data_IF_342427528449
#
_entry.id   IF_342427528449
#
_cell.length_a   1.000
_cell.length_b   1.000
_cell.length_c   1.000
_cell.angle_alpha   90.00
_cell.angle_beta   90.00
_cell.angle_gamma   90.00
#
_symmetry.space_group_name_H-M   'P 1'
#
loop_
_entity.id
_entity.type
_entity.pdbx_description
1 polymer ?
#
# COMPACT_ATOMS: atom_id res chain seq x y z
N UNK A 1 -20.90 3.98 7.06
CA UNK A 1 -19.81 3.58 5.73
C UNK A 1 -20.03 4.89 4.61
N UNK A 2 -19.08 5.39 4.15
CA UNK A 2 -19.14 6.51 3.58
C UNK A 2 -19.35 6.02 1.93
N UNK A 3 -20.25 6.52 1.21
CA UNK A 3 -19.85 5.77 -0.51
C UNK A 3 -18.69 5.53 -0.43
N UNK A 4 -17.70 7.09 -0.57
CA UNK A 4 -16.38 7.16 -0.91
C UNK A 4 -15.30 6.23 -0.14
N UNK A 5 -15.39 5.87 0.69
CA UNK A 5 -14.64 4.63 1.20
C UNK A 5 -15.09 3.26 0.41
N UNK A 6 -15.83 2.71 0.14
CA UNK A 6 -16.68 1.87 -0.51
C UNK A 6 -15.84 1.79 -2.16
N UNK A 7 -16.14 3.07 -2.95
CA UNK A 7 -15.64 3.88 -4.27
C UNK A 7 -13.90 2.98 -3.96
N UNK A 8 -13.26 3.84 -3.50
CA UNK A 8 -12.00 3.60 -3.16
C UNK A 8 -11.39 2.00 -2.77
N UNK A 9 -11.64 1.28 -1.82
CA UNK A 9 -11.78 0.48 -1.31
C UNK A 9 -12.18 -0.34 -2.64
N UNK A 10 -12.75 -0.48 -3.63
CA UNK A 10 -13.23 -1.51 -5.23
C UNK A 10 -12.17 -1.23 -5.93
N UNK A 11 -11.92 0.45 -6.28
CA UNK A 11 -10.46 0.84 -7.45
C UNK A 11 -9.57 0.19 -6.95
N UNK A 12 -8.79 0.52 -5.44
CA UNK A 12 -7.69 0.32 -5.00
C UNK A 12 -7.62 -1.20 -5.12
N UNK A 13 -8.62 -1.92 -4.87
CA UNK A 13 -8.40 -3.68 -5.46
C UNK A 13 -8.45 -4.15 -6.27
N UNK A 14 -9.31 -3.55 -7.25
CA UNK A 14 -9.20 -4.21 -8.73
C UNK A 14 -7.60 -3.77 -9.38
N UNK A 15 -6.88 -2.43 -9.28
CA UNK A 15 -5.71 -1.88 -9.35
C UNK A 15 -5.23 -2.64 -8.75
N UNK A 16 -4.69 -2.88 -7.66
CA UNK A 16 -4.25 -3.93 -6.56
C UNK A 16 -3.78 -5.10 -7.09
N UNK A 17 -5.04 -5.82 -7.26
CA UNK A 17 -4.93 -7.17 -7.79
C UNK A 17 -4.54 -7.21 -9.39
N UNK A 18 -4.75 -6.30 -10.23
CA UNK A 18 -4.03 -6.24 -11.59
C UNK A 18 -2.70 -6.12 -12.08
N UNK A 19 -2.33 -4.92 -10.77
CA UNK A 19 -0.96 -4.54 -11.31
C UNK A 19 0.44 -5.43 -9.79
N UNK A 20 -0.50 -5.92 -9.10
CA UNK A 20 0.16 -6.83 -7.54
C UNK A 20 0.97 -5.39 -6.55
N UNK A 21 0.60 -4.21 -6.93
CA UNK A 21 1.43 -3.08 -6.43
C UNK A 21 0.91 -2.51 -5.08
N UNK A 22 -0.17 -4.18 -4.77
CA UNK A 22 -0.76 -3.22 -2.94
C UNK A 22 -1.63 -2.47 -2.86
N UNK A 23 -1.76 -1.64 -3.66
CA UNK A 23 -2.74 -0.13 -3.86
C UNK A 23 -2.56 0.68 -3.00
N UNK A 24 -1.49 0.73 -1.75
CA UNK A 24 -0.85 1.93 -1.63
C UNK A 24 -0.97 3.21 -2.27
N UNK A 25 -0.35 3.31 -3.90
CA UNK A 25 -0.96 4.29 -4.12
C UNK A 25 -1.98 4.80 -4.64
N UNK A 26 -2.93 4.01 -4.23
CA UNK A 26 -5.22 4.35 -4.84
C UNK A 26 -5.02 4.39 -3.66
N UNK A 27 -4.77 3.77 -2.42
CA UNK A 27 -5.26 4.17 -1.06
C UNK A 27 -5.02 5.39 -0.20
N UNK A 28 -3.69 5.84 -0.21
CA UNK A 28 -3.13 6.75 0.37
C UNK A 28 -4.24 8.16 -0.20
N UNK A 29 -3.95 8.26 -1.58
CA UNK A 29 -4.54 9.33 -1.62
C UNK A 29 -5.69 10.00 -1.54
N UNK A 30 -6.74 8.41 -1.80
CA UNK A 30 -8.09 8.15 -1.57
C UNK A 30 -8.39 8.73 -0.42
N UNK A 31 -7.98 8.02 0.50
CA UNK A 31 -8.21 8.21 1.94
C UNK A 31 -7.53 10.17 2.59
N UNK A 32 -6.48 10.52 2.01
CA UNK A 32 -6.32 11.64 2.32
C UNK A 32 -7.57 12.54 1.86
N UNK A 33 -7.33 12.52 0.20
CA UNK A 33 -8.56 13.91 -0.57
C UNK A 33 -9.61 13.34 -0.65
N UNK A 34 -10.33 12.31 -0.30
CA UNK A 34 -11.81 12.18 -0.41
C UNK A 34 -12.04 11.70 0.57
N UNK A 35 -11.91 11.84 1.77
CA UNK A 35 -11.96 11.28 3.13
C UNK A 35 -11.50 12.04 4.63
N UNK A 36 -10.27 13.20 3.87
CA UNK A 36 -10.21 14.59 4.39
C UNK A 36 -8.93 14.40 5.75
N UNK A 37 -8.71 12.81 5.69
CA UNK A 37 -7.63 11.59 6.58
C UNK A 37 -6.45 12.91 6.67
N UNK A 38 -5.64 13.01 7.52
CA UNK A 38 -4.22 13.74 7.94
C UNK A 38 -3.61 12.56 7.55
N UNK A 39 -1.90 12.50 6.65
CA UNK A 39 -1.00 11.92 6.27
C UNK A 39 -0.56 10.56 6.62
N UNK A 40 -0.75 10.17 8.15
CA UNK A 40 0.04 9.31 9.09
C UNK A 40 -1.65 8.52 9.30
N UNK A 41 -3.01 8.80 9.61
CA UNK A 41 -3.69 8.28 9.81
C UNK A 41 -4.04 7.17 8.23
N UNK A 42 -4.40 8.46 7.37
CA UNK A 42 -4.01 7.20 5.62
C UNK A 42 -3.35 6.53 5.80
N UNK A 43 -2.08 7.04 5.90
CA UNK A 43 -1.01 5.65 5.81
C UNK A 43 -1.30 4.42 6.81
N UNK A 44 -1.78 4.72 8.12
CA UNK A 44 -2.04 3.36 8.81
C UNK A 44 -3.29 2.56 8.36
N UNK A 45 -4.22 3.59 8.28
CA UNK A 45 -5.33 2.95 7.04
C UNK A 45 -5.44 2.27 6.04
N UNK A 46 -4.72 2.40 5.55
CA UNK A 46 -4.12 1.85 4.27
C UNK A 46 -3.28 0.45 4.20
N UNK A 47 -2.34 0.36 5.35
CA UNK A 47 -2.05 -0.84 5.56
C UNK A 47 -2.98 -1.76 5.75
N UNK A 48 -4.27 -1.39 6.96
CA UNK A 48 -5.01 -2.34 7.47
C UNK A 48 -6.23 -2.95 6.11
N UNK A 49 -6.14 -1.56 4.99
CA UNK A 49 -7.23 -1.78 4.06
C UNK A 49 -6.81 -2.89 3.20
N UNK A 50 -4.75 -3.17 3.16
CA UNK A 50 -4.18 -3.95 2.24
C UNK A 50 -4.43 -5.12 2.49
N UNK A 51 -5.14 -5.55 4.38
CA UNK A 51 -5.09 -6.77 3.96
C UNK A 51 -5.54 -7.65 3.88
N UNK A 52 -7.02 -7.50 3.26
CA UNK A 52 -7.96 -8.90 2.34
C UNK A 52 -7.47 -8.55 0.90
N UNK A 53 -6.92 -7.72 0.79
CA UNK A 53 -5.85 -8.31 -0.69
C UNK A 53 -4.95 -9.42 -1.03
N UNK A 54 -4.16 -9.17 0.02
CA UNK A 54 -2.87 -9.58 0.32
C UNK A 54 -3.37 -11.16 0.52
N UNK A 55 -4.45 -11.49 1.30
CA UNK A 55 -5.12 -12.60 2.05
C UNK A 55 -5.55 -13.22 1.14
N UNK A 56 -6.30 -12.38 -0.33
CA UNK A 56 -7.17 -12.98 -1.70
C UNK A 56 -6.43 -13.19 -2.49
N UNK A 57 -4.80 -12.24 -2.11
CA UNK A 57 -3.85 -13.24 -3.51
C UNK A 57 -2.92 -14.23 -2.91
N UNK A 58 -2.69 -13.83 -2.15
CA UNK A 58 -1.74 -15.53 -1.16
C UNK A 58 -3.05 -16.52 -1.35
N UNK A 59 -4.16 -16.77 -1.01
CA UNK A 59 -5.22 -17.61 -1.59
C UNK A 59 -5.11 -18.22 -3.23
N UNK A 60 -5.27 -17.21 -3.83
CA UNK A 60 -4.92 -17.32 -5.57
C UNK A 60 -3.40 -17.75 -5.97
N UNK A 61 -2.51 -17.26 -5.38
CA UNK A 61 -1.33 -17.66 -5.47
C UNK A 61 -1.44 -19.22 -5.16
N UNK A 62 -1.57 -19.58 -3.82
CA UNK A 62 -1.65 -20.89 -3.80
C UNK A 62 -2.43 -21.97 -4.52
N UNK A 63 -3.33 -21.66 -4.74
CA UNK A 63 -4.18 -22.59 -6.34
C UNK A 63 -3.59 -22.44 -7.53
N UNK A 64 -2.59 -21.72 -7.24
CA UNK A 64 -1.53 -21.85 -8.76
C UNK A 64 -0.57 -22.33 -8.40
N UNK A 65 -0.25 -23.05 -7.34
CA UNK A 65 1.17 -23.88 -6.91
C UNK A 65 2.39 -23.27 -6.82
N UNK A 66 2.28 -21.33 -6.70
CA UNK A 66 3.20 -20.87 -6.81
C UNK A 66 3.41 -20.01 -5.63
N UNK A 67 2.92 -20.30 -4.62
CA UNK A 67 3.13 -19.96 -3.28
C UNK A 67 4.56 -20.22 -2.58
N UNK A 68 5.32 -19.35 -2.00
CA UNK A 68 6.50 -19.58 -1.70
C UNK A 68 6.76 -19.43 -0.50
N UNK A 69 5.56 -20.35 0.74
CA UNK A 69 5.62 -20.17 2.14
C UNK A 69 6.53 -19.67 2.89
N UNK A 70 7.77 -20.44 2.53
CA UNK A 70 9.00 -20.43 3.50
C UNK A 70 9.44 -18.68 3.34
N UNK A 71 9.32 -18.49 2.44
CA UNK A 71 9.70 -16.60 1.87
C UNK A 71 8.93 -15.88 2.64
N UNK A 72 7.76 -15.87 1.99
CA UNK A 72 6.43 -15.27 2.73
C UNK A 72 6.57 -14.89 4.43
N UNK A 73 6.83 -16.02 4.82
CA UNK A 73 7.40 -16.33 6.18
C UNK A 73 8.37 -14.92 7.07
N UNK A 74 9.37 -15.45 6.39
CA UNK A 74 10.84 -14.73 6.34
C UNK A 74 10.35 -13.04 6.45
N UNK A 75 10.15 -12.77 4.97
CA UNK A 75 9.09 -11.60 4.38
C UNK A 75 8.69 -10.94 6.16
N UNK A 76 8.02 -11.29 5.89
CA UNK A 76 6.46 -11.06 6.87
C UNK A 76 7.20 -10.96 8.36
N UNK A 77 7.83 -12.21 9.45
CA UNK A 77 8.86 -11.65 10.30
C UNK A 77 9.60 -10.87 10.52
N UNK A 78 10.06 -10.31 9.53
CA UNK A 78 11.20 -9.33 9.12
C UNK A 78 10.25 -7.99 9.04
N UNK A 79 9.16 -8.09 8.38
CA UNK A 79 8.49 -6.56 8.32
C UNK A 79 7.52 -6.12 10.45
N UNK A 80 7.16 -7.09 10.57
CA UNK A 80 7.09 -6.45 12.02
C UNK A 80 7.86 -5.62 12.27
N UNK A 81 9.13 -5.82 13.03
CA UNK A 81 9.84 -4.97 13.93
C UNK A 81 10.12 -3.72 13.16
N UNK A 82 10.41 -3.80 11.48
CA UNK A 82 10.53 -2.82 10.77
C UNK A 82 9.43 -1.82 10.49
N UNK A 83 8.17 -2.28 10.99
CA UNK A 83 7.08 -1.93 10.62
C UNK A 83 6.70 -1.10 12.18
N UNK A 84 7.16 -1.62 13.27
CA UNK A 84 7.36 -1.40 14.68
C UNK A 84 8.35 0.01 14.89
N UNK A 85 9.24 -0.10 13.90
CA UNK A 85 10.23 0.61 14.34
C UNK A 85 10.14 1.91 13.37
N UNK A 86 9.07 1.97 11.99
CA UNK A 86 9.21 2.89 10.90
C UNK A 86 7.61 3.46 12.45
N UNK A 87 7.05 3.26 12.74
CA UNK A 87 6.31 3.89 13.92
C UNK A 87 6.30 4.57 14.91
N UNK A 88 7.98 4.33 15.41
CA UNK A 88 8.46 4.78 16.13
C UNK A 88 9.03 6.44 16.01
N UNK A 89 9.56 6.02 13.97
CA UNK A 89 10.17 6.90 13.60
C UNK A 89 8.69 8.21 12.68
N UNK A 90 7.68 7.50 12.58
CA UNK A 90 7.05 8.86 12.01
C UNK A 90 6.33 9.43 13.01
N UNK A 91 6.56 9.11 14.49
CA UNK A 91 5.53 9.70 15.86
C UNK A 91 6.81 10.76 16.02
N UNK A 92 8.22 10.56 15.89
CA UNK A 92 9.57 11.87 16.16
C UNK A 92 9.44 12.54 14.88
N UNK A 93 9.28 12.53 13.47
CA UNK A 93 9.08 13.15 12.56
C UNK A 93 8.23 14.11 12.30
N UNK A 94 8.15 15.57 11.72
CA UNK A 94 7.08 16.21 11.62
C UNK A 94 6.00 16.26 10.30
N UNK A 95 5.10 15.97 10.18
CA UNK A 95 3.87 15.45 9.37
C UNK A 95 4.55 15.83 8.07
N UNK A 96 4.67 16.81 7.97
CA UNK A 96 4.96 17.56 6.74
C UNK A 96 6.36 17.20 5.77
N UNK A 97 7.38 16.41 6.61
CA UNK A 97 8.17 15.73 6.06
C UNK A 97 8.00 14.08 5.58
N UNK A 98 6.79 13.70 6.42
CA UNK A 98 5.68 12.43 6.41
C UNK A 98 5.15 12.22 4.44
N UNK A 99 4.55 13.68 4.43
CA UNK A 99 3.87 13.67 3.20
C UNK A 99 4.98 14.58 2.16
N UNK A 100 5.73 14.97 2.23
CA UNK A 100 6.73 14.98 1.18
C UNK A 100 7.74 13.91 0.97
N UNK A 101 7.93 13.16 1.82
CA UNK A 101 8.31 11.79 1.32
C UNK A 101 7.58 10.72 0.65
N UNK A 102 6.11 10.68 1.02
CA UNK A 102 5.29 9.89 0.60
C UNK A 102 5.19 11.05 -1.07
N UNK A 103 4.90 12.23 -1.30
CA UNK A 103 4.96 12.97 -2.47
C UNK A 103 6.60 12.34 -3.64
N UNK A 104 7.02 12.29 -3.04
CA UNK A 104 8.65 11.79 -3.40
C UNK A 104 8.92 10.48 -3.76
N UNK A 105 8.02 8.98 -2.95
CA UNK A 105 7.54 8.08 -3.58
C UNK A 105 6.61 8.25 -4.63
N UNK A 106 5.70 8.64 -4.31
CA UNK A 106 4.66 8.88 -5.71
C UNK A 106 5.50 9.17 -7.02
N UNK A 107 6.02 9.71 -6.98
CA UNK A 107 6.45 10.41 -8.28
C UNK A 107 7.95 9.61 -8.77
N UNK A 108 8.49 8.66 -8.03
CA UNK A 108 9.32 7.97 -8.17
C UNK A 108 8.58 7.06 -8.60
N UNK A 109 7.74 6.23 -8.27
CA UNK A 109 6.76 5.10 -8.80
C UNK A 109 6.33 5.81 -10.17
N UNK A 110 5.57 6.57 -10.50
CA UNK A 110 5.07 7.34 -11.71
C UNK A 110 5.69 7.37 -12.77
N UNK A 111 7.37 7.59 -12.03
CA UNK A 111 8.19 7.77 -13.34
C UNK A 111 8.79 6.15 -13.87
N UNK A 112 8.67 5.48 -13.00
CA UNK A 112 9.14 3.95 -12.93
C UNK A 112 8.22 3.15 -14.05
N UNK A 113 6.54 3.90 -13.59
CA UNK A 113 5.75 3.28 -14.79
C UNK A 113 5.71 3.50 -16.18
N UNK A 114 6.10 4.88 -16.05
CA UNK A 114 6.25 5.39 -17.57
C UNK A 114 7.44 4.85 -17.78
N UNK A 115 8.46 4.46 -17.86
CA UNK A 115 9.76 4.04 -18.18
C UNK A 115 9.41 2.44 -18.56
N UNK A 116 8.01 1.74 -17.73
CA UNK A 116 8.32 0.27 -18.21
C UNK A 116 7.02 0.57 -19.37
N UNK A 117 6.50 1.14 -19.33
CA UNK A 117 5.63 1.45 -20.65
C UNK A 117 6.44 1.90 -21.54
N UNK A 118 7.52 2.57 -21.73
CA UNK A 118 8.27 2.69 -22.81
C UNK A 118 9.30 1.53 -23.24
N UNK A 119 9.97 0.75 -22.73
CA UNK A 119 10.49 -0.02 -22.44
C UNK A 119 9.73 -1.40 -23.31
N UNK A 120 8.57 -1.53 -23.50
CA UNK A 120 7.92 -2.19 -24.14
C UNK A 120 7.97 -1.78 -25.68
#
# INVERSE_FOLDING_TARGET
MSAGAIAIGFVAGAIAGMFGVGGGVVFVPGLVFVLGLNQVDAEATSLLAIVPVALVGAYRQSTYGNLRLRDGIVVGALAVPFAALGVVIVNAVPERAIELAFAALMVYVAIGLLRSEVRE
#
